data_IF_859568006608
#
_entry.id   IF_859568006608
#
_cell.length_a   1.000
_cell.length_b   1.000
_cell.length_c   1.000
_cell.angle_alpha   90.00
_cell.angle_beta   90.00
_cell.angle_gamma   90.00
#
_symmetry.space_group_name_H-M   'P 1'
#
loop_
_entity.id
_entity.type
_entity.pdbx_description
1 polymer ?
#
# COMPACT_ATOMS: atom_id res chain seq x y z
N UNK A 1 31.96 -14.73 -9.96
CA UNK A 1 30.52 -15.88 -9.99
C UNK A 1 30.03 -14.95 -8.39
N UNK A 2 29.81 -14.01 -8.80
CA UNK A 2 29.10 -13.47 -7.51
C UNK A 2 27.70 -13.10 -7.56
N UNK A 3 26.88 -13.17 -8.98
CA UNK A 3 25.35 -12.20 -9.18
C UNK A 3 24.53 -12.89 -8.81
N UNK A 4 24.64 -13.87 -8.06
CA UNK A 4 23.53 -15.02 -7.76
C UNK A 4 22.79 -15.17 -6.46
N UNK A 5 23.36 -14.27 -5.53
CA UNK A 5 22.88 -14.26 -4.12
C UNK A 5 22.02 -12.76 -3.60
N UNK A 6 22.48 -11.73 -4.15
CA UNK A 6 21.51 -10.29 -4.49
C UNK A 6 20.30 -10.65 -5.17
N UNK A 7 19.79 -11.49 -5.84
CA UNK A 7 19.04 -11.54 -6.53
C UNK A 7 17.93 -12.27 -5.61
N UNK A 8 18.35 -13.26 -4.63
CA UNK A 8 17.72 -14.13 -3.83
C UNK A 8 16.93 -13.05 -2.68
N UNK A 9 17.97 -12.35 -2.19
CA UNK A 9 17.76 -11.10 -0.82
C UNK A 9 16.60 -10.23 -1.72
N UNK A 10 16.77 -9.89 -2.33
CA UNK A 10 15.92 -8.70 -3.48
C UNK A 10 14.61 -9.22 -3.40
N UNK A 11 14.15 -10.55 -3.87
CA UNK A 11 12.81 -11.49 -3.90
C UNK A 11 12.30 -11.52 -2.52
N UNK A 12 13.29 -12.03 -1.23
CA UNK A 12 12.55 -12.13 -0.23
C UNK A 12 12.00 -10.88 0.54
N UNK A 13 12.52 -9.68 0.09
CA UNK A 13 12.43 -8.76 0.79
C UNK A 13 11.11 -8.21 -0.08
N UNK A 14 10.99 -8.40 -1.20
CA UNK A 14 9.75 -7.43 -1.90
C UNK A 14 8.50 -8.98 -1.37
N UNK A 15 8.49 -10.16 -1.14
CA UNK A 15 7.85 -10.74 -0.72
C UNK A 15 6.97 -10.41 0.57
N UNK A 16 8.45 -10.13 1.63
CA UNK A 16 7.46 -9.57 3.12
C UNK A 16 7.39 -8.23 2.78
N UNK A 17 7.64 -7.65 2.05
CA UNK A 17 6.56 -6.30 1.54
C UNK A 17 5.74 -6.08 1.16
N UNK A 18 5.25 -7.60 0.39
CA UNK A 18 3.87 -7.86 -0.23
C UNK A 18 2.96 -8.84 0.97
N UNK A 19 3.23 -9.41 1.82
CA UNK A 19 2.74 -9.83 2.88
C UNK A 19 2.63 -9.26 3.64
N UNK A 20 3.18 -8.01 3.91
CA UNK A 20 2.83 -6.80 4.93
C UNK A 20 1.87 -5.95 4.67
N UNK A 21 1.82 -5.81 3.22
CA UNK A 21 0.74 -5.01 2.34
C UNK A 21 -0.87 -5.48 3.03
N UNK A 22 -0.40 -6.85 2.31
CA UNK A 22 -1.86 -7.54 2.44
C UNK A 22 -2.71 -7.92 3.72
N UNK A 23 -1.50 -8.02 4.56
CA UNK A 23 -2.28 -7.82 5.97
C UNK A 23 -2.53 -6.84 6.58
N UNK A 24 -1.98 -5.47 6.37
CA UNK A 24 -2.74 -4.38 6.18
C UNK A 24 -4.09 -4.44 5.75
N UNK A 25 -4.00 -4.56 4.38
CA UNK A 25 -5.35 -4.63 3.46
C UNK A 25 -6.07 -5.01 4.32
N UNK A 26 -5.71 -6.25 4.40
CA UNK A 26 -6.84 -7.50 5.80
C UNK A 26 -7.29 -6.86 7.01
N UNK A 27 -6.36 -6.18 7.58
CA UNK A 27 -6.52 -5.18 8.90
C UNK A 27 -7.50 -4.35 8.51
N UNK A 28 -7.72 -3.45 7.51
CA UNK A 28 -8.21 -2.45 7.47
C UNK A 28 -9.72 -2.84 6.99
N UNK A 29 -9.73 -4.15 5.99
CA UNK A 29 -11.19 -4.67 5.72
C UNK A 29 -11.93 -5.47 6.83
N UNK A 30 -10.85 -6.06 7.82
CA UNK A 30 -12.03 -7.10 8.98
C UNK A 30 -11.74 -6.13 10.37
N UNK A 31 -11.44 -4.64 10.33
CA UNK A 31 -11.35 -3.97 11.37
C UNK A 31 -11.20 -2.65 11.46
N UNK A 32 -11.49 -1.91 12.00
CA UNK A 32 -11.65 -0.13 11.70
C UNK A 32 -10.91 0.60 10.55
N UNK A 33 -11.82 1.13 9.63
CA UNK A 33 -11.31 1.93 8.44
C UNK A 33 -11.07 3.30 8.39
N UNK A 34 -9.92 3.15 9.63
CA UNK A 34 -9.08 4.62 9.65
C UNK A 34 -8.32 4.81 8.90
N UNK A 35 -8.16 6.26 8.28
CA UNK A 35 -7.39 6.77 7.13
C UNK A 35 -5.92 6.89 7.04
N UNK A 36 -5.42 6.66 8.57
CA UNK A 36 -3.84 6.25 8.88
C UNK A 36 -3.73 4.84 8.70
N UNK A 37 -4.53 3.65 8.37
CA UNK A 37 -4.22 2.58 7.95
C UNK A 37 -3.73 2.60 6.36
N UNK A 38 -4.98 2.95 5.54
CA UNK A 38 -5.22 3.61 4.64
C UNK A 38 -3.70 4.00 4.25
N UNK A 39 -3.19 5.24 4.67
CA UNK A 39 -2.00 6.18 4.02
C UNK A 39 -0.76 5.01 4.41
N UNK A 40 -0.91 3.78 5.29
CA UNK A 40 0.06 3.33 5.59
C UNK A 40 0.23 2.08 4.62
N UNK A 41 -0.75 1.76 3.91
CA UNK A 41 -1.27 1.12 2.71
C UNK A 41 -0.59 1.46 1.77
N UNK A 42 -0.96 2.40 1.14
CA UNK A 42 -0.31 3.51 0.16
C UNK A 42 0.87 3.33 0.34
N UNK A 43 1.28 4.22 1.25
CA UNK A 43 3.09 4.27 1.29
C UNK A 43 3.47 2.90 1.17
N UNK A 44 3.41 1.63 1.57
CA UNK A 44 4.30 0.76 1.07
C UNK A 44 3.64 -0.07 -0.32
N UNK A 45 2.17 -0.07 -0.86
CA UNK A 45 2.52 -0.01 -2.58
C UNK A 45 3.43 0.50 -3.35
N UNK A 46 3.45 2.23 -2.96
CA UNK A 46 4.62 3.21 -3.31
C UNK A 46 5.81 2.54 -3.29
N UNK A 47 5.94 1.85 -1.92
CA UNK A 47 7.66 0.81 -1.97
C UNK A 47 7.57 -0.08 -3.01
N UNK A 48 6.57 -0.85 -3.02
CA UNK A 48 7.33 -2.15 -3.75
C UNK A 48 6.68 -1.81 -5.46
N UNK A 49 6.23 -0.64 -5.84
CA UNK A 49 6.40 -0.35 -7.35
C UNK A 49 7.63 0.41 -7.24
N UNK A 50 8.40 0.86 -6.39
CA UNK A 50 10.37 1.37 -6.20
C UNK A 50 10.86 0.48 -6.54
N UNK A 51 10.17 -1.34 -5.69
CA UNK A 51 11.61 -1.65 -5.73
C UNK A 51 11.63 -2.37 -7.12
N UNK A 52 13.17 -2.86 -7.42
CA UNK A 52 13.52 -3.45 -8.61
C UNK A 52 13.08 -4.77 -9.17
N UNK A 53 12.98 -5.48 -8.18
CA UNK A 53 12.05 -7.03 -8.79
C UNK A 53 10.73 -6.87 -9.46
N UNK A 54 9.90 -5.82 -9.10
CA UNK A 54 8.69 -5.10 -9.50
C UNK A 54 9.13 -4.35 -10.74
N UNK A 55 10.12 -4.01 -11.24
CA UNK A 55 9.98 -2.93 -12.87
C UNK A 55 10.56 -4.20 -13.59
N UNK A 56 11.27 -5.53 -13.23
CA UNK A 56 11.37 -6.57 -13.97
C UNK A 56 10.24 -7.62 -14.29
N UNK A 57 8.82 -7.54 -13.80
CA UNK A 57 7.95 -8.05 -13.47
C UNK A 57 6.51 -7.45 -14.26
N UNK A 58 6.66 -6.86 -15.44
CA UNK A 58 5.23 -5.97 -15.52
C UNK A 58 4.27 -5.69 -15.35
N UNK A 59 3.76 -7.19 -15.06
CA UNK A 59 2.35 -7.64 -14.77
C UNK A 59 2.14 -7.58 -13.30
N UNK A 60 3.04 -7.73 -12.69
CA UNK A 60 3.20 -7.31 -11.04
C UNK A 60 2.78 -6.08 -10.91
N UNK A 61 3.59 -5.14 -11.59
CA UNK A 61 3.80 -3.74 -11.21
C UNK A 61 2.07 -3.05 -11.69
N UNK A 62 1.90 -3.56 -12.92
CA UNK A 62 0.88 -2.93 -12.87
C UNK A 62 -0.71 -3.19 -12.41
N UNK A 63 -0.32 -4.49 -11.70
CA UNK A 63 -1.52 -4.54 -10.28
C UNK A 63 -0.87 -3.75 -9.21
N UNK A 64 0.47 -3.88 -8.69
CA UNK A 64 -0.06 -2.60 -7.62
C UNK A 64 0.17 -1.72 -7.90
N UNK A 65 0.20 -0.95 -9.21
CA UNK A 65 -0.76 0.86 -9.31
C UNK A 65 -2.02 0.48 -9.49
N UNK A 66 -2.77 -0.70 -9.92
CA UNK A 66 -4.19 -0.41 -9.94
C UNK A 66 -4.75 -0.35 -8.37
N UNK A 67 -3.88 -1.28 -7.34
CA UNK A 67 -4.15 -1.04 -6.11
C UNK A 67 -3.68 0.10 -5.59
N UNK A 68 -2.53 0.63 -6.05
CA UNK A 68 -2.15 1.94 -5.34
C UNK A 68 -3.42 2.67 -5.68
N UNK A 69 -3.93 2.82 -7.15
CA UNK A 69 -4.99 3.88 -7.31
C UNK A 69 -6.44 3.88 -6.27
N UNK A 70 -6.66 2.67 -6.29
CA UNK A 70 -7.69 2.12 -5.27
C UNK A 70 -7.43 2.48 -3.87
N UNK A 71 -6.32 2.42 -3.04
CA UNK A 71 -6.12 2.66 -1.81
C UNK A 71 -6.13 4.08 -1.65
N UNK A 72 -5.53 4.55 -2.97
CA UNK A 72 -5.22 6.44 -2.69
C UNK A 72 -6.68 7.16 -2.15
N UNK A 73 -7.84 6.38 -3.84
CA UNK A 73 -9.27 6.67 -3.90
C UNK A 73 -9.96 6.83 -2.34
N UNK A 74 -9.55 4.91 -1.95
CA UNK A 74 -10.27 4.88 -0.40
C UNK A 74 -9.70 6.03 0.83
N UNK A 75 -8.15 5.92 0.80
CA UNK A 75 -7.97 7.36 1.82
C UNK A 75 -8.64 8.61 1.40
N UNK A 76 -8.58 8.74 0.15
CA UNK A 76 -9.31 10.89 0.11
C UNK A 76 -10.71 10.68 0.98
N UNK A 77 -11.74 9.52 0.05
CA UNK A 77 -13.13 9.49 0.74
C UNK A 77 -12.82 9.23 2.26
N UNK A 78 -12.16 8.74 3.24
CA UNK A 78 -12.04 8.58 4.43
C UNK A 78 -11.80 9.83 4.73
N UNK A 79 -10.71 11.09 3.91
CA UNK A 79 -10.31 11.95 4.92
C UNK A 79 -11.56 13.13 4.82
N UNK A 80 -12.04 13.13 3.53
CA UNK A 80 -13.15 13.95 3.38
C UNK A 80 -14.24 13.33 4.32
N UNK A 81 -14.82 12.12 4.59
CA UNK A 81 -15.63 11.73 5.74
C UNK A 81 -15.20 12.44 6.98
N UNK A 82 -13.69 12.43 7.37
CA UNK A 82 -13.52 12.90 8.70
C UNK A 82 -13.56 14.49 8.76
N UNK A 83 -13.85 15.20 7.35
CA UNK A 83 -13.47 16.43 7.60
C UNK A 83 -15.34 17.08 7.66
N UNK A 84 -15.75 16.06 6.51
CA UNK A 84 -17.50 16.60 7.01
C UNK A 84 -17.93 16.31 8.70
N UNK A 85 -17.54 15.26 8.85
CA UNK A 85 -17.70 14.46 10.32
C UNK A 85 -16.94 15.47 11.73
N UNK A 86 -16.47 16.36 11.12
CA UNK A 86 -16.32 17.76 12.24
C UNK A 86 -17.37 18.28 11.97
N UNK A 87 -18.36 18.20 13.03
CA UNK A 87 -19.68 19.17 12.84
C UNK A 87 -18.75 21.00 13.52
N UNK A 88 -19.12 21.59 12.83
CA UNK A 88 -19.05 22.87 12.71
C UNK A 88 -19.84 22.97 14.05
N UNK A 89 -18.95 22.75 15.36
CA UNK A 89 -19.44 23.61 16.67
C UNK A 89 -18.78 24.78 16.83
N UNK A 90 -19.37 25.96 15.92
CA UNK A 90 -18.72 27.22 16.38
C UNK A 90 -19.72 28.25 15.83
N UNK A 91 -20.77 29.05 16.74
CA UNK A 91 -21.40 29.93 16.55
C UNK A 91 -22.89 29.49 16.03
#
# INVERSE_FOLDING_TARGET
MLSANANTTGKQDMIQLHAATCLMMTRFINGRHCPKLAHVIVQQLQKLLSHPVTQEIPDSRDMYLQLLEHWQSVLSSLLEQKQAARPSHLY
#
